data_IF_187034890199
#
_entry.id   IF_187034890199
#
_cell.length_a   1.000
_cell.length_b   1.000
_cell.length_c   1.000
_cell.angle_alpha   90.00
_cell.angle_beta   90.00
_cell.angle_gamma   90.00
#
_symmetry.space_group_name_H-M   'P 1'
#
loop_
_entity.id
_entity.type
_entity.pdbx_description
1 polymer ?
#
# COMPACT_ATOMS: atom_id res chain seq x y z
N UNK A 1 -6.75 -27.08 -33.30
CA UNK A 1 -6.83 -26.90 -31.62
C UNK A 1 -7.10 -25.58 -30.94
N UNK A 2 -8.32 -25.23 -30.77
CA UNK A 2 -8.93 -24.34 -30.20
C UNK A 2 -8.44 -23.60 -29.36
N UNK A 3 -7.51 -22.76 -29.14
CA UNK A 3 -6.71 -22.41 -27.53
C UNK A 3 -7.65 -21.26 -27.23
N UNK A 4 -8.88 -21.58 -26.52
CA UNK A 4 -9.82 -21.14 -25.96
C UNK A 4 -9.16 -21.26 -24.37
N UNK A 5 -7.93 -19.59 -24.13
CA UNK A 5 -8.00 -19.00 -23.01
C UNK A 5 -9.00 -18.69 -22.11
N UNK A 6 -9.49 -19.88 -21.46
CA UNK A 6 -10.68 -19.57 -20.39
C UNK A 6 -10.24 -18.48 -19.78
N UNK A 7 -10.24 -17.09 -19.68
CA UNK A 7 -10.34 -15.64 -18.99
C UNK A 7 -11.13 -16.07 -17.41
N UNK A 8 -10.35 -16.78 -16.60
CA UNK A 8 -10.70 -17.11 -15.50
C UNK A 8 -11.40 -15.26 -14.38
N UNK A 9 -12.60 -14.91 -14.49
CA UNK A 9 -12.48 -14.11 -13.34
C UNK A 9 -12.35 -14.66 -12.09
N UNK A 10 -11.34 -14.16 -10.90
CA UNK A 10 -11.15 -14.64 -9.70
C UNK A 10 -10.71 -13.37 -8.78
N UNK A 11 -11.67 -13.23 -7.97
CA UNK A 11 -11.63 -12.15 -6.95
C UNK A 11 -10.24 -12.59 -6.42
N UNK A 12 -9.54 -11.48 -5.42
CA UNK A 12 -8.14 -11.41 -5.00
C UNK A 12 -8.62 -10.51 -3.63
N UNK A 13 -8.55 -10.95 -2.35
CA UNK A 13 -8.60 -10.05 -1.06
C UNK A 13 -7.82 -9.13 -1.08
N UNK A 14 -8.33 -7.58 -1.19
CA UNK A 14 -8.06 -6.38 -0.70
C UNK A 14 -8.75 -5.09 -0.25
N UNK A 15 -7.57 -4.45 -0.07
CA UNK A 15 -8.28 -3.36 0.75
C UNK A 15 -7.78 -2.95 2.35
N UNK A 16 -8.07 -2.23 3.05
CA UNK A 16 -6.97 -1.92 4.30
C UNK A 16 -7.30 -3.16 5.12
N UNK A 17 -6.21 -3.58 5.61
CA UNK A 17 -6.26 -4.85 6.92
C UNK A 17 -7.00 -4.24 8.32
N UNK A 18 -8.52 -4.74 8.54
CA UNK A 18 -9.04 -4.07 9.69
C UNK A 18 -7.94 -3.93 11.20
N UNK A 19 -8.00 -2.69 11.73
CA UNK A 19 -7.81 -2.05 12.92
C UNK A 19 -5.95 -1.95 12.64
N UNK A 20 -5.56 -1.60 11.75
CA UNK A 20 -4.17 -1.13 11.28
C UNK A 20 -4.89 -0.08 9.84
N UNK A 21 -3.72 0.60 9.87
CA UNK A 21 -3.47 1.70 8.39
C UNK A 21 -2.20 1.44 7.68
N UNK A 22 -2.12 1.70 6.52
CA UNK A 22 -0.70 1.53 6.32
C UNK A 22 -0.55 3.12 6.05
N UNK A 23 1.23 3.29 6.36
CA UNK A 23 1.52 4.26 6.39
C UNK A 23 2.95 4.18 5.38
N UNK A 24 3.70 5.45 4.73
CA UNK A 24 4.76 5.14 4.05
C UNK A 24 6.10 6.12 4.91
N UNK A 25 6.90 5.17 5.27
CA UNK A 25 8.22 6.34 5.88
C UNK A 25 8.96 7.12 5.25
N UNK A 26 9.73 8.25 4.83
CA UNK A 26 10.59 8.48 3.65
C UNK A 26 12.01 7.74 4.65
N UNK A 27 12.84 7.10 3.48
CA UNK A 27 14.15 7.25 3.39
C UNK A 27 15.14 8.30 3.92
N UNK A 28 15.73 8.04 5.06
CA UNK A 28 16.69 8.91 4.81
C UNK A 28 17.62 9.37 4.47
N UNK A 29 18.47 8.25 3.89
CA UNK A 29 20.11 8.13 2.79
C UNK A 29 18.96 8.23 1.49
N UNK A 30 18.05 7.99 1.08
CA UNK A 30 17.58 7.89 0.00
C UNK A 30 16.10 8.40 -0.23
N UNK A 31 15.93 10.12 -0.21
CA UNK A 31 14.02 10.55 0.24
C UNK A 31 13.24 10.58 -0.77
N UNK A 32 13.52 9.96 -1.93
CA UNK A 32 12.53 8.91 -3.44
C UNK A 32 12.36 7.62 -2.31
N UNK A 33 12.90 6.88 -1.84
CA UNK A 33 12.55 5.94 -1.18
C UNK A 33 10.95 5.99 0.10
N UNK A 34 10.09 5.28 -0.24
CA UNK A 34 9.23 4.84 0.75
C UNK A 34 8.85 4.16 1.31
N UNK A 35 9.62 3.56 3.00
CA UNK A 35 9.20 2.16 2.94
C UNK A 35 7.49 2.01 3.61
N UNK A 36 6.95 0.89 3.10
CA UNK A 36 5.34 0.51 3.30
C UNK A 36 5.92 0.14 4.93
N UNK A 37 5.17 0.53 5.60
CA UNK A 37 5.00 0.38 7.21
C UNK A 37 3.25 0.57 7.51
N UNK A 38 3.06 -0.35 8.64
CA UNK A 38 1.86 -0.50 9.59
C UNK A 38 1.87 0.02 10.71
N UNK A 39 0.48 0.95 10.63
CA UNK A 39 0.43 1.82 11.91
C UNK A 39 -0.98 1.07 13.25
N UNK A 40 -0.59 0.46 13.90
CA UNK A 40 -1.62 -0.37 14.56
C UNK A 40 -2.23 0.43 16.00
N UNK A 41 -3.02 1.36 15.83
CA UNK A 41 -3.41 2.22 16.89
C UNK A 41 -4.33 1.08 18.45
N UNK A 42 -3.14 1.29 19.65
CA UNK A 42 -3.64 0.87 20.56
C UNK A 42 -5.18 1.35 21.60
N UNK A 43 -5.36 0.77 21.96
CA UNK A 43 -6.72 1.38 23.02
C UNK A 43 -6.12 2.72 23.65
N UNK A 44 -6.52 3.72 23.86
CA UNK A 44 -6.40 5.32 24.40
C UNK A 44 -5.78 4.81 25.81
N UNK A 45 -6.15 3.86 27.01
CA UNK A 45 -5.85 3.91 28.09
C UNK A 45 -4.60 3.26 28.43
N UNK A 46 -4.25 2.59 27.48
CA UNK A 46 -2.60 1.81 27.44
C UNK A 46 -1.54 3.17 27.40
N UNK A 47 -2.39 4.51 27.18
CA UNK A 47 -0.75 5.93 26.65
C UNK A 47 0.57 5.36 26.36
N UNK A 48 0.39 4.58 25.12
CA UNK A 48 1.21 3.85 24.53
C UNK A 48 0.87 4.64 23.14
N UNK A 49 2.12 5.14 22.18
CA UNK A 49 2.40 5.35 20.88
C UNK A 49 1.64 3.56 19.69
N UNK A 50 1.19 4.05 18.66
CA UNK A 50 1.05 3.48 18.30
C UNK A 50 2.16 2.05 17.50
N UNK A 51 2.02 0.63 17.73
CA UNK A 51 2.33 0.28 17.24
C UNK A 51 3.01 0.04 15.91
N UNK A 52 4.14 0.30 14.90
CA UNK A 52 4.67 0.34 13.69
C UNK A 52 5.16 -0.88 13.64
N UNK A 53 4.96 -1.57 12.62
CA UNK A 53 5.07 -2.94 12.02
C UNK A 53 5.48 -2.81 10.50
N UNK A 54 6.61 -3.65 9.67
CA UNK A 54 6.55 -3.61 8.33
C UNK A 54 5.72 -4.77 8.03
N UNK A 55 4.86 -3.95 6.43
CA UNK A 55 4.23 -4.22 5.78
C UNK A 55 4.57 -4.68 4.56
N UNK A 56 4.40 -6.34 4.63
CA UNK A 56 4.40 -7.02 3.60
C UNK A 56 3.45 -7.12 2.15
N UNK A 57 2.23 -6.59 2.49
CA UNK A 57 1.18 -6.36 1.52
C UNK A 57 1.60 -6.10 0.34
N UNK A 58 2.35 -5.07 0.09
CA UNK A 58 2.41 -4.07 -1.07
C UNK A 58 1.21 -3.23 -1.49
N UNK A 59 0.82 -3.09 -2.49
CA UNK A 59 -0.25 -2.59 -2.95
C UNK A 59 -1.81 -3.06 -2.83
N UNK A 60 -2.02 -4.19 -2.13
CA UNK A 60 -3.24 -4.98 -1.99
C UNK A 60 -3.26 -4.10 -0.88
N UNK A 61 -3.05 -4.11 0.23
CA UNK A 61 -3.63 -3.46 1.30
C UNK A 61 -3.82 -1.52 1.17
N UNK A 62 -3.35 -1.27 0.25
CA UNK A 62 -3.22 0.28 0.33
C UNK A 62 -4.21 1.01 -0.72
N UNK A 63 -4.93 2.05 0.36
CA UNK A 63 -6.46 2.51 -0.36
C UNK A 63 -6.30 3.32 -1.59
N UNK A 64 -4.75 3.64 -1.55
CA UNK A 64 -4.59 4.63 -2.87
C UNK A 64 -4.24 4.52 -4.19
N UNK A 65 -3.60 3.14 -3.62
CA UNK A 65 -3.48 2.40 -4.98
C UNK A 65 -5.16 1.70 -6.06
N UNK A 66 -4.71 1.79 -6.98
CA UNK A 66 -5.86 0.38 -8.27
C UNK A 66 -4.96 -0.49 -8.36
N UNK A 67 -5.25 -1.15 -8.58
CA UNK A 67 -4.91 -2.66 -8.58
C UNK A 67 -5.96 -3.34 -10.24
N UNK A 68 -5.49 -3.14 -10.88
CA UNK A 68 -5.51 -3.85 -12.10
C UNK A 68 -4.55 -5.05 -12.47
N UNK A 69 -5.75 -6.24 -12.38
CA UNK A 69 -4.99 -7.75 -12.25
C UNK A 69 -4.51 -7.90 -13.89
N UNK A 70 -5.22 -7.64 -14.83
CA UNK A 70 -5.15 -7.62 -15.90
C UNK A 70 -4.27 -6.80 -16.98
N UNK A 71 -3.93 -5.55 -16.18
CA UNK A 71 -2.80 -4.89 -16.79
C UNK A 71 -2.03 -5.39 -15.94
N UNK A 72 -0.53 -5.04 -16.90
CA UNK A 72 1.09 -5.36 -16.59
C UNK A 72 1.43 -4.35 -15.51
N UNK A 73 0.60 -3.14 -14.98
CA UNK A 73 1.16 -2.33 -14.05
C UNK A 73 0.20 -1.87 -13.05
N UNK A 74 1.01 -1.61 -12.30
CA UNK A 74 -0.01 -1.36 -10.75
C UNK A 74 0.60 0.54 -11.13
N UNK A 75 -0.77 1.26 -11.09
CA UNK A 75 -0.78 2.46 -11.23
C UNK A 75 -0.62 2.77 -9.86
N UNK A 76 0.58 3.09 -9.74
CA UNK A 76 1.09 3.42 -7.91
C UNK A 76 0.84 5.14 -8.28
N UNK A 77 -0.04 5.62 -7.41
CA UNK A 77 -0.19 7.23 -7.13
C UNK A 77 0.71 7.91 -6.88
N UNK A 78 1.39 8.48 -8.21
CA UNK A 78 2.51 9.87 -8.10
C UNK A 78 2.51 10.57 -6.60
N UNK A 79 3.72 11.14 -5.88
CA UNK A 79 3.71 11.62 -4.51
C UNK A 79 3.27 12.20 -5.04
N UNK A 80 2.76 13.60 -3.87
CA UNK A 80 2.10 14.65 -3.81
C UNK A 80 3.60 15.07 -4.57
N UNK A 81 3.40 16.66 -5.05
CA UNK A 81 4.50 17.30 -6.05
C UNK A 81 4.98 18.32 -5.06
N UNK A 82 6.08 17.88 -4.43
CA UNK A 82 6.53 18.99 -3.18
C UNK A 82 6.69 20.24 -4.49
N UNK A 83 6.38 21.34 -4.44
CA UNK A 83 6.69 22.94 -4.82
C UNK A 83 8.29 22.60 -4.29
N UNK A 84 8.88 22.79 -5.78
CA UNK A 84 10.33 23.36 -5.71
C UNK A 84 10.15 24.88 -5.16
N UNK A 85 10.57 25.18 -4.04
CA UNK A 85 11.26 26.66 -3.55
C UNK A 85 12.05 26.60 -4.60
N UNK A 86 11.57 27.73 -5.26
CA UNK A 86 12.80 28.88 -5.94
C UNK A 86 13.43 29.94 -4.68
#
# INVERSE_FOLDING_TARGET
MDNSKTVRDFAVTAGPIPGSRKIHVPGERFPGIRVPMREIPLHPTANEPPVLRCDTSGAYTDPEVRIDLRSSSVCVAEPPSTPSAR
#
